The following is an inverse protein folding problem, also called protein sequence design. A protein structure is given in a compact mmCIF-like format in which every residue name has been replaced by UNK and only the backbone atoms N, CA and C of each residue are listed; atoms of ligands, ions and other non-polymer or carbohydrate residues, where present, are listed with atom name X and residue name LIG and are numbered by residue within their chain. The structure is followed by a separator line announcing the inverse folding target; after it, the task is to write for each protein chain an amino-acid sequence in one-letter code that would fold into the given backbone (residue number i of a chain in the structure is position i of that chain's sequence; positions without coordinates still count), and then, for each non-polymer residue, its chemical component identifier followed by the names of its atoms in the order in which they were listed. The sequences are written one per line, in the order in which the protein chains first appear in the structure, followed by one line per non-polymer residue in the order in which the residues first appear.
data_IF_639756979415
#
_entry.id   IF_639756979415
#
_cell.length_a   1.000
_cell.length_b   1.000
_cell.length_c   1.000
_cell.angle_alpha   90.00
_cell.angle_beta   90.00
_cell.angle_gamma   90.00
#
_symmetry.space_group_name_H-M   'P 1'
#
loop_
_entity.id
_entity.type
_entity.pdbx_description
1 polymer ?
#
# COMPACT_ATOMS: atom_id res chain seq x y z
N UNK A 1 -12.20 19.44 13.28
CA UNK A 1 -10.92 19.54 14.00
C UNK A 1 -10.54 18.31 14.42
N UNK A 2 -9.08 17.95 14.40
CA UNK A 2 -8.70 16.67 15.03
C UNK A 2 -9.01 16.71 16.27
N UNK A 3 -9.72 15.47 17.21
CA UNK A 3 -9.06 15.21 18.27
C UNK A 3 -8.25 15.25 18.88
N UNK A 4 -7.19 15.87 19.31
CA UNK A 4 -5.84 16.14 19.85
C UNK A 4 -5.61 14.98 21.12
N UNK A 5 -6.70 14.48 21.89
CA UNK A 5 -7.59 13.82 22.93
C UNK A 5 -7.26 12.00 22.62
N UNK A 6 -7.15 11.92 21.88
CA UNK A 6 -7.37 10.58 21.24
C UNK A 6 -6.18 9.62 21.67
N UNK A 7 -6.19 8.72 22.16
CA UNK A 7 -5.28 7.68 23.40
C UNK A 7 -4.47 6.74 21.60
N UNK A 8 -3.16 6.56 22.22
CA UNK A 8 -2.16 5.67 21.27
C UNK A 8 -3.47 4.82 20.01
N UNK A 9 -4.15 4.07 21.33
CA UNK A 9 -5.37 2.57 20.49
C UNK A 9 -6.12 3.36 19.90
N UNK A 10 -6.78 4.55 20.38
CA UNK A 10 -7.83 5.07 19.53
C UNK A 10 -7.56 5.43 18.49
N UNK A 11 -6.21 6.18 18.33
CA UNK A 11 -5.27 6.68 16.53
C UNK A 11 -5.37 5.60 15.87
N UNK A 12 -4.64 4.18 16.05
CA UNK A 12 -4.48 3.09 15.48
C UNK A 12 -5.73 2.31 14.97
N UNK A 13 -6.39 2.35 16.25
CA UNK A 13 -7.79 2.00 15.46
C UNK A 13 -8.59 2.44 14.21
N UNK A 14 -8.31 3.89 14.41
CA UNK A 14 -8.73 4.78 13.19
C UNK A 14 -7.78 4.72 12.01
N UNK A 15 -6.68 4.51 12.29
CA UNK A 15 -5.94 4.79 11.68
C UNK A 15 -6.27 3.28 10.33
N UNK A 16 -6.62 2.27 11.61
CA UNK A 16 -6.68 1.09 10.59
C UNK A 16 -8.14 1.23 9.40
N UNK A 17 -9.18 1.77 10.25
CA UNK A 17 -10.28 1.64 9.44
C UNK A 17 -10.38 2.66 8.52
N UNK A 18 -9.17 4.04 8.30
CA UNK A 18 -9.06 4.70 7.15
C UNK A 18 -8.40 4.08 5.86
N UNK A 19 -7.24 2.86 6.35
CA UNK A 19 -6.48 2.07 5.63
C UNK A 19 -7.45 1.60 4.88
N UNK A 20 -7.98 0.97 5.85
CA UNK A 20 -9.33 -0.46 5.33
C UNK A 20 -10.55 0.47 4.03
N UNK A 21 -10.96 1.23 4.64
CA UNK A 21 -11.65 2.03 3.81
C UNK A 21 -11.34 2.16 2.12
N UNK A 22 -10.15 2.73 2.15
CA UNK A 22 -9.51 3.52 0.85
C UNK A 22 -8.80 1.79 0.36
N UNK A 23 -8.44 1.26 1.06
CA UNK A 23 -8.00 -0.30 0.14
C UNK A 23 -9.44 -0.83 -0.19
N UNK A 24 -10.59 -0.85 0.33
CA UNK A 24 -11.98 -1.58 0.01
C UNK A 24 -12.22 -0.66 -1.39
N UNK A 25 -11.90 1.01 -1.78
CA UNK A 25 -12.55 1.98 -2.47
C UNK A 25 -11.60 1.52 -3.67
N UNK A 26 -9.86 1.00 -3.80
CA UNK A 26 -9.34 0.49 -4.64
C UNK A 26 -10.01 -0.87 -5.09
N UNK A 27 -9.55 -1.53 -4.79
CA UNK A 27 -10.67 -3.07 -5.18
C UNK A 27 -11.48 -2.89 -5.49
N UNK A 28 -12.69 -1.89 -5.36
CA UNK A 28 -14.10 -2.18 -5.91
C UNK A 28 -13.68 -0.94 -7.38
N UNK A 29 -12.36 -0.92 -8.19
CA UNK A 29 -12.61 -0.02 -9.32
C UNK A 29 -11.51 -1.34 -10.09
N UNK A 30 -11.69 -2.77 -9.60
CA UNK A 30 -11.09 -3.43 -10.14
C UNK A 30 -11.51 -5.12 -9.54
N UNK A 31 -13.04 -5.26 -10.66
CA UNK A 31 -13.54 -6.50 -10.45
C UNK A 31 -12.94 -7.25 -10.55
N UNK A 32 -13.65 -8.45 -9.52
CA UNK A 32 -12.35 -9.79 -9.50
C UNK A 32 -11.39 -9.50 -8.48
N UNK A 33 -11.03 -8.41 -7.71
CA UNK A 33 -9.37 -8.14 -7.08
C UNK A 33 -9.55 -9.19 -6.05
N UNK A 34 -8.69 -9.74 -5.38
CA UNK A 34 -8.26 -10.43 -4.03
C UNK A 34 -8.24 -9.15 -3.22
N UNK A 35 -8.35 -9.43 -1.77
CA UNK A 35 -8.24 -8.50 -0.37
C UNK A 35 -6.89 -9.45 0.44
N UNK A 36 -6.29 -8.48 1.22
CA UNK A 36 -4.91 -8.75 1.78
C UNK A 36 -4.64 -10.06 1.46
N UNK A 37 -4.07 -10.21 0.01
CA UNK A 37 -3.95 -11.51 -0.31
C UNK A 37 -2.22 -12.10 0.27
N UNK A 38 -2.21 -12.97 0.99
CA UNK A 38 -1.32 -13.91 1.73
C UNK A 38 -0.30 -14.41 1.02
N UNK A 39 0.99 -13.76 0.54
CA UNK A 39 1.78 -14.76 -0.40
C UNK A 39 3.19 -14.78 0.26
N UNK A 40 3.97 -15.53 -0.17
CA UNK A 40 5.24 -16.19 0.68
C UNK A 40 6.17 -15.54 -0.73
N UNK A 41 7.24 -14.82 -0.34
CA UNK A 41 8.11 -14.18 -0.94
C UNK A 41 9.03 -15.61 -1.39
N UNK A 42 10.09 -15.62 -2.31
CA UNK A 42 10.65 -16.75 -3.12
C UNK A 42 12.06 -16.79 -1.53
N UNK A 43 12.61 -15.75 -0.90
CA UNK A 43 13.16 -15.92 0.46
C UNK A 43 12.54 -16.52 1.69
N UNK A 44 11.32 -16.89 1.47
CA UNK A 44 10.55 -17.48 2.40
C UNK A 44 9.96 -16.76 3.42
N UNK A 45 9.95 -15.49 3.08
CA UNK A 45 9.09 -13.99 3.97
C UNK A 45 7.63 -14.27 3.75
N UNK A 46 7.23 -13.29 4.40
CA UNK A 46 5.45 -13.43 4.62
C UNK A 46 5.18 -11.94 3.24
N UNK A 47 4.78 -11.74 2.67
CA UNK A 47 3.71 -10.23 2.60
C UNK A 47 2.50 -10.74 2.27
N UNK A 48 1.45 -9.88 2.51
CA UNK A 48 0.09 -9.76 2.83
C UNK A 48 -0.17 -8.25 1.46
N UNK A 49 -0.56 -8.74 0.42
CA UNK A 49 -1.06 -8.00 -0.74
C UNK A 49 -2.20 -7.20 -0.56
N UNK A 50 -2.18 -5.31 -0.61
CA UNK A 50 -3.55 -4.77 -0.06
C UNK A 50 -4.95 -5.25 -1.03
N UNK A 51 -4.38 -5.19 -2.05
CA UNK A 51 -5.29 -5.86 -4.00
C UNK A 51 -4.67 -6.59 -4.60
N UNK A 52 -4.89 -7.97 -5.16
CA UNK A 52 -4.72 -8.48 -6.23
C UNK A 52 -5.27 -8.23 -6.93
N UNK A 53 -5.15 -7.45 -8.56
CA UNK A 53 -6.39 -7.58 -9.76
C UNK A 53 -5.71 -9.08 -10.28
N UNK A 54 -6.66 -9.80 -11.39
CA UNK A 54 -7.00 -11.24 -11.67
C UNK A 54 -5.61 -11.09 -13.10
N UNK A 55 -4.78 -9.84 -13.38
CA UNK A 55 -4.07 -9.87 -14.38
C UNK A 55 -2.93 -9.59 -13.52
N UNK A 56 -2.71 -9.75 -12.49
CA UNK A 56 -1.51 -9.59 -11.45
C UNK A 56 -0.81 -8.33 -11.37
N UNK A 57 -1.51 -7.42 -10.74
CA UNK A 57 -1.39 -6.08 -10.32
C UNK A 57 -1.56 -6.43 -9.08
N UNK A 58 -0.22 -5.84 -8.21
CA UNK A 58 -0.24 -5.79 -6.77
C UNK A 58 -0.12 -4.32 -6.19
N UNK A 59 -1.15 -4.19 -5.73
CA UNK A 59 -1.17 -2.31 -4.81
C UNK A 59 -1.25 -2.57 -4.00
N UNK A 60 -0.75 -1.75 -3.13
CA UNK A 60 -0.18 -1.12 -1.62
C UNK A 60 -0.86 -0.04 -1.94
N UNK A 61 -1.91 0.74 -0.92
CA UNK A 61 -2.67 1.39 -0.34
C UNK A 61 -2.04 1.75 0.88
N UNK A 62 -2.07 3.12 1.17
CA UNK A 62 -1.27 4.34 2.19
C UNK A 62 -2.41 5.58 1.99
N UNK A 63 -2.76 6.01 3.02
CA UNK A 63 -3.67 6.66 3.65
C UNK A 63 -2.39 8.01 4.57
N UNK A 64 -2.48 9.20 3.80
CA UNK A 64 -1.45 10.71 3.80
C UNK A 64 -0.47 10.50 3.29
N UNK A 65 0.31 11.23 3.99
CA UNK A 65 1.42 11.79 3.80
C UNK A 65 2.52 10.67 4.21
N UNK A 66 3.45 10.11 3.23
CA UNK A 66 3.93 8.04 3.94
C UNK A 66 5.27 8.88 3.54
N UNK A 67 6.25 8.16 4.63
CA UNK A 67 7.96 8.33 4.36
C UNK A 67 8.66 7.13 4.45
N UNK A 68 9.21 6.90 3.20
CA UNK A 68 10.33 5.89 3.09
C UNK A 68 10.72 5.43 4.26
N UNK A 69 10.57 4.95 5.77
CA UNK A 69 10.42 3.96 7.06
C UNK A 69 11.04 2.31 6.65
N UNK A 70 11.50 1.99 7.41
CA UNK A 70 12.36 0.72 7.40
C UNK A 70 11.18 -0.31 7.19
N UNK A 71 9.69 -0.14 7.82
CA UNK A 71 8.91 -0.84 7.15
C UNK A 71 7.91 -0.83 5.79
N UNK A 72 7.70 0.27 5.49
CA UNK A 72 7.85 0.59 3.81
C UNK A 72 8.63 0.15 2.83
N UNK A 73 9.92 0.42 3.47
CA UNK A 73 11.46 -0.34 2.41
C UNK A 73 10.54 -1.43 2.22
N UNK A 74 10.68 -2.76 3.51
CA UNK A 74 10.54 -4.02 3.87
C UNK A 74 9.53 -4.75 2.69
N UNK A 75 8.21 -3.82 3.28
CA UNK A 75 7.37 -3.87 2.44
C UNK A 75 7.45 -4.05 1.32
N UNK A 76 7.87 -3.29 0.08
CA UNK A 76 8.24 -2.46 -1.21
C UNK A 76 9.33 -3.51 -1.72
N UNK A 77 10.34 -3.90 -0.74
CA UNK A 77 11.46 -5.01 -1.38
C UNK A 77 10.80 -5.98 -1.42
N UNK A 78 9.62 -6.39 -0.19
CA UNK A 78 9.09 -8.02 -0.62
C UNK A 78 8.00 -8.06 -1.87
N UNK A 79 7.47 -6.81 -2.13
CA UNK A 79 6.58 -6.61 -3.41
C UNK A 79 7.49 -7.03 -4.53
N UNK A 80 8.75 -6.48 -5.11
CA UNK A 80 9.29 -6.18 -6.00
C UNK A 80 10.06 -7.85 -5.98
N UNK A 81 10.15 -8.18 -4.51
CA UNK A 81 10.87 -9.98 -4.78
C UNK A 81 9.54 -11.01 -5.12
N UNK A 82 8.70 -10.25 -5.49
CA UNK A 82 7.39 -11.26 -5.70
C UNK A 82 7.31 -10.81 -6.91
N UNK A 83 7.13 -9.83 -7.79
CA UNK A 83 7.08 -9.29 -9.33
C UNK A 83 8.43 -9.71 -9.72
N UNK A 84 9.73 -9.89 -9.08
CA UNK A 84 10.73 -10.50 -9.93
C UNK A 84 10.78 -12.32 -10.14
N UNK A 85 10.03 -12.79 -9.01
CA UNK A 85 9.57 -14.34 -9.14
C UNK A 85 8.50 -14.89 -10.44
N UNK A 86 9.27 -15.60 -11.23
CA UNK A 86 8.26 -15.71 -12.60
C UNK A 86 7.67 -16.76 -12.18
N UNK A 87 7.03 -17.16 -10.89
CA UNK A 87 6.43 -18.31 -10.41
C UNK A 87 5.15 -17.29 -9.41
N UNK A 88 5.29 -15.94 -9.28
CA UNK A 88 4.51 -15.26 -8.35
C UNK A 88 3.03 -15.24 -9.13
N UNK A 89 2.40 -14.54 -8.51
CA UNK A 89 0.97 -13.91 -9.16
C UNK A 89 1.03 -12.37 -9.37
N UNK A 90 2.36 -12.04 -9.16
CA UNK A 90 2.42 -10.77 -9.32
C UNK A 90 3.59 -9.98 -10.68
N UNK A 91 2.44 -9.46 -11.83
CA UNK A 91 2.45 -9.06 -12.69
C UNK A 91 3.62 -7.39 -12.69
N UNK A 92 2.82 -6.82 -11.85
CA UNK A 92 3.30 -5.64 -12.15
C UNK A 92 2.54 -4.33 -10.68
N UNK A 93 3.35 -3.88 -10.23
CA UNK A 93 3.41 -3.02 -8.97
C UNK A 93 2.92 -1.37 -9.24
N UNK A 94 1.92 -1.31 -7.63
CA UNK A 94 1.60 0.08 -7.90
C UNK A 94 1.47 0.48 -6.39
N UNK A 95 1.41 1.21 -6.04
CA UNK A 95 1.03 2.45 -4.72
C UNK A 95 0.16 3.34 -5.16
N UNK A 96 -1.01 3.48 -4.19
CA UNK A 96 -1.70 4.29 -4.57
C UNK A 96 -2.44 4.83 -3.39
N UNK A 97 -2.10 6.48 -3.06
CA UNK A 97 -1.90 7.18 -2.06
C UNK A 97 -3.23 8.12 -2.03
N UNK A 98 -4.07 8.29 -0.99
CA UNK A 98 -5.70 8.37 -0.72
C UNK A 98 -5.10 9.98 0.73
N UNK A 99 -5.71 11.08 0.01
CA UNK A 99 -5.71 11.94 0.97
C UNK A 99 -6.23 11.82 2.62
N UNK A 100 -5.33 11.98 3.40
CA UNK A 100 -5.72 12.12 4.92
C UNK A 100 -6.81 12.84 5.49
N UNK A 101 -7.91 12.31 5.53
CA UNK A 101 -9.16 12.74 6.39
C UNK A 101 -8.95 13.81 7.39
N UNK A 102 -7.26 13.33 8.23
CA UNK A 102 -6.99 14.17 9.26
C UNK A 102 -6.23 15.00 9.64
N UNK A 103 -5.45 14.93 8.14
CA UNK A 103 -3.87 15.86 8.32
C UNK A 103 -4.17 16.85 6.98
N UNK A 104 -5.50 16.15 5.91
CA UNK A 104 -5.31 17.03 4.86
C UNK A 104 -3.85 16.75 4.08
N UNK A 105 -3.14 15.94 4.32
CA UNK A 105 -2.12 15.85 3.27
C UNK A 105 -2.22 14.23 2.26
N UNK A 106 -1.57 14.18 1.59
CA UNK A 106 -1.19 12.77 0.71
C UNK A 106 0.39 12.55 0.37
N UNK A 107 -0.08 11.64 -0.34
CA UNK A 107 1.37 10.91 -0.87
C UNK A 107 2.75 10.97 -0.80
N UNK A 108 3.73 10.21 -1.38
CA UNK A 108 4.96 9.83 -1.08
C UNK A 108 6.03 10.74 -0.93
N UNK A 109 7.12 11.00 0.41
CA UNK A 109 7.84 11.80 0.64
C UNK A 109 9.10 11.12 -1.14
N UNK A 110 9.65 12.51 -1.08
CA UNK A 110 10.23 12.97 -2.33
C UNK A 110 11.59 11.42 -2.68
N UNK A 111 12.07 10.92 -1.10
CA UNK A 111 12.67 9.64 -1.02
C UNK A 111 11.80 8.30 -1.30
N UNK A 112 10.73 8.55 -0.61
CA UNK A 112 10.13 7.32 -0.98
C UNK A 112 9.71 7.77 -2.71
N UNK A 113 9.16 8.34 -2.78
CA UNK A 113 8.77 8.64 -4.61
C UNK A 113 10.03 8.12 -5.74
N UNK A 114 11.11 8.79 -5.24
CA UNK A 114 12.00 8.31 -5.96
C UNK A 114 12.67 6.79 -5.93
N UNK A 115 12.56 6.16 -4.60
CA UNK A 115 12.58 4.37 -4.31
C UNK A 115 11.65 4.00 -5.23
N UNK A 116 10.19 3.95 -5.42
CA UNK A 116 9.09 3.96 -5.70
C UNK A 116 9.26 3.69 -7.39
N UNK A 117 9.76 4.97 -8.05
CA UNK A 117 9.80 5.28 -9.38
C UNK A 117 11.22 4.35 -9.57
N UNK A 118 12.44 4.21 -9.03
CA UNK A 118 13.49 3.64 -9.54
C UNK A 118 13.41 1.96 -9.69
N UNK A 119 12.19 1.16 -8.74
CA UNK A 119 12.22 0.02 -8.64
C UNK A 119 10.27 -0.28 -9.44
N UNK A 120 10.19 0.72 -10.25
CA UNK A 120 9.33 0.40 -11.06
C UNK A 120 7.92 0.15 -10.94
N UNK A 121 7.54 1.29 -9.18
CA UNK A 121 6.30 1.25 -9.27
C UNK A 121 5.56 2.21 -9.96
N UNK A 122 4.35 1.89 -10.20
CA UNK A 122 3.30 2.96 -10.50
C UNK A 122 2.81 3.93 -9.39
N UNK A 123 2.92 5.33 -9.50
CA UNK A 123 2.50 6.20 -8.16
C UNK A 123 0.89 6.98 -8.72
N UNK A 124 -0.31 6.19 -8.22
CA UNK A 124 -1.35 7.06 -8.06
C UNK A 124 -1.69 7.65 -6.74
N UNK A 125 -2.41 8.89 -7.13
CA UNK A 125 -2.39 10.14 -5.83
C UNK A 125 -4.30 10.24 -6.00
N UNK A 126 -5.22 9.46 -5.47
CA UNK A 126 -6.62 9.57 -5.26
C UNK A 126 -6.89 10.76 -4.39
N UNK A 127 -7.19 12.05 -5.18
CA UNK A 127 -7.88 13.21 -4.42
C UNK A 127 -9.51 12.87 -4.53
#
# INVERSE_FOLDING_TARGET
MANRNATPRQRVAQNNINGNVVSNNIAARFPGSDREVRLVTPNGGVRFVDVLTPEGLAIESKVGRTSLSNTVRIQASKDIELFNDPFSLVNSLRFEFSRSPITGKVGPTPQLEIFLRENGFEIIIND
#
